data_IF_644982161429
#
_entry.id   IF_644982161429
#
_cell.length_a   1.000
_cell.length_b   1.000
_cell.length_c   1.000
_cell.angle_alpha   90.00
_cell.angle_beta   90.00
_cell.angle_gamma   90.00
#
_symmetry.space_group_name_H-M   'P 1'
#
loop_
_entity.id
_entity.type
_entity.pdbx_description
1 polymer ?
#
# COMPACT_ATOMS: atom_id res chain seq x y z
N UNK A 1 -11.55 37.27 -1.05
CA UNK A 1 -11.95 36.23 -1.89
C UNK A 1 -11.55 34.99 -0.90
N UNK A 2 -12.67 34.38 -0.03
CA UNK A 2 -12.83 33.48 0.78
C UNK A 2 -12.44 32.41 0.35
N UNK A 3 -11.58 31.36 0.59
CA UNK A 3 -11.74 30.04 0.35
C UNK A 3 -11.46 29.16 1.21
N UNK A 4 -12.43 28.52 1.82
CA UNK A 4 -13.02 27.36 2.64
C UNK A 4 -12.22 26.63 3.12
N UNK A 5 -11.89 26.11 4.02
CA UNK A 5 -11.37 24.45 4.11
C UNK A 5 -12.16 23.82 4.86
N UNK A 6 -12.33 22.81 3.89
CA UNK A 6 -13.13 21.27 3.74
C UNK A 6 -12.16 20.07 4.76
N UNK A 7 -12.67 20.17 6.11
CA UNK A 7 -11.90 18.74 6.54
C UNK A 7 -13.13 17.86 6.32
N UNK A 8 -12.14 17.15 5.29
CA UNK A 8 -12.84 15.55 5.32
C UNK A 8 -11.52 14.79 5.10
N UNK A 9 -11.57 13.87 6.58
CA UNK A 9 -11.10 12.67 6.58
C UNK A 9 -9.96 12.77 6.80
N UNK A 10 -9.33 12.12 7.91
CA UNK A 10 -7.84 12.28 8.42
C UNK A 10 -6.75 10.96 7.75
N UNK A 11 -6.80 11.12 6.31
CA UNK A 11 -5.60 10.10 5.88
C UNK A 11 -4.75 11.18 5.77
N UNK A 12 -3.16 10.58 6.32
CA UNK A 12 -2.27 11.45 6.13
C UNK A 12 -1.87 10.81 5.21
N UNK A 13 -2.29 11.81 3.74
CA UNK A 13 -1.01 12.15 2.79
C UNK A 13 -0.25 13.03 3.00
N UNK A 14 1.33 12.15 3.38
CA UNK A 14 1.97 12.33 3.73
C UNK A 14 2.00 13.02 1.55
N UNK A 15 2.29 14.84 1.79
CA UNK A 15 2.15 15.51 0.49
C UNK A 15 3.99 15.32 -0.01
N UNK A 16 4.28 14.34 -0.35
CA UNK A 16 5.32 13.65 -0.93
C UNK A 16 5.63 14.40 -2.33
N UNK A 17 6.18 15.34 -2.09
CA UNK A 17 6.77 16.30 -3.27
C UNK A 17 7.89 15.43 -3.84
N UNK A 18 7.49 14.33 -4.71
CA UNK A 18 8.31 13.78 -5.37
C UNK A 18 9.08 14.81 -5.82
N UNK A 19 10.07 15.07 -6.02
CA UNK A 19 10.40 15.96 -6.81
C UNK A 19 10.88 15.21 -8.63
N UNK A 20 10.53 16.16 -9.53
CA UNK A 20 10.03 15.63 -10.67
C UNK A 20 11.46 15.28 -11.31
N UNK A 21 12.79 15.17 -10.65
CA UNK A 21 14.08 14.85 -10.80
C UNK A 21 14.68 13.59 -10.62
N UNK A 22 13.86 12.61 -9.36
CA UNK A 22 13.96 12.07 -8.84
C UNK A 22 13.84 10.52 -9.84
N UNK A 23 14.85 9.63 -10.15
CA UNK A 23 15.45 8.37 -11.19
C UNK A 23 14.24 7.84 -10.73
N UNK A 24 13.42 7.09 -11.94
CA UNK A 24 12.98 5.61 -11.70
C UNK A 24 13.74 4.84 -11.16
N UNK A 25 12.74 3.68 -10.68
CA UNK A 25 12.96 2.77 -9.63
C UNK A 25 13.82 1.83 -10.86
N UNK A 26 15.59 1.33 -10.44
CA UNK A 26 16.36 0.13 -11.79
C UNK A 26 15.68 -1.06 -11.26
N UNK A 27 15.64 -1.85 -12.13
CA UNK A 27 15.20 -2.56 -12.30
C UNK A 27 15.61 -3.92 -10.80
N UNK A 28 16.97 -4.01 -10.63
CA UNK A 28 17.13 -4.15 -9.22
C UNK A 28 16.53 -3.88 -7.70
N UNK A 29 15.94 -2.86 -8.21
CA UNK A 29 15.19 -2.52 -7.22
C UNK A 29 13.78 -2.91 -7.12
N UNK A 30 13.50 -3.36 -8.10
CA UNK A 30 12.36 -3.19 -8.55
C UNK A 30 12.32 -5.20 -8.26
N UNK A 31 13.54 -6.31 -8.37
CA UNK A 31 13.66 -7.81 -8.38
C UNK A 31 13.69 -7.74 -6.40
N UNK A 32 14.34 -6.62 -6.24
CA UNK A 32 14.84 -7.12 -4.17
C UNK A 32 13.14 -6.72 -3.93
N UNK A 33 12.65 -5.56 -4.41
CA UNK A 33 11.54 -5.32 -3.79
C UNK A 33 10.45 -6.70 -3.80
N UNK A 34 9.90 -7.18 -5.48
CA UNK A 34 9.49 -8.59 -5.61
C UNK A 34 9.86 -9.67 -4.36
N UNK A 35 11.25 -9.72 -4.53
CA UNK A 35 11.67 -10.68 -3.41
C UNK A 35 10.81 -10.51 -2.26
N UNK A 36 10.91 -9.70 -1.22
CA UNK A 36 10.90 -9.16 -0.38
C UNK A 36 8.59 -8.93 -0.15
N UNK A 37 8.40 -8.65 -1.78
CA UNK A 37 6.86 -8.52 -0.85
C UNK A 37 6.78 -7.30 -0.61
N UNK A 38 7.61 -5.93 -0.97
CA UNK A 38 7.47 -5.01 -0.78
C UNK A 38 7.03 -4.11 -2.46
N UNK A 39 5.48 -3.46 -1.98
CA UNK A 39 4.89 -2.98 -2.89
C UNK A 39 5.90 -2.01 -3.33
N UNK A 40 6.31 -1.23 -4.09
CA UNK A 40 6.78 -0.15 -4.57
C UNK A 40 6.65 0.75 -5.62
N UNK A 41 6.57 2.07 -5.58
CA UNK A 41 6.44 3.32 -6.66
C UNK A 41 7.30 3.41 -7.98
N UNK A 42 7.06 4.30 -9.07
CA UNK A 42 7.71 4.36 -9.98
C UNK A 42 9.62 4.69 -9.71
N UNK A 43 9.51 5.11 -8.22
CA UNK A 43 10.87 5.69 -8.18
C UNK A 43 11.54 4.75 -7.39
N UNK A 44 10.40 3.60 -6.86
CA UNK A 44 11.63 2.65 -6.07
C UNK A 44 11.27 2.82 -4.51
N UNK A 45 10.14 3.06 -4.00
CA UNK A 45 10.04 3.97 -2.93
C UNK A 45 8.49 2.95 -2.40
N UNK A 46 8.93 1.98 -1.17
CA UNK A 46 7.56 1.59 -0.14
C UNK A 46 6.17 2.15 -0.49
N UNK A 47 5.26 1.73 -1.55
CA UNK A 47 4.36 1.85 -1.03
C UNK A 47 3.46 0.82 -0.15
N UNK A 48 3.61 1.74 1.63
CA UNK A 48 3.01 0.89 2.25
C UNK A 48 1.35 0.42 1.65
N UNK A 49 0.82 -0.76 1.49
CA UNK A 49 -0.86 -1.18 1.65
C UNK A 49 -1.33 -0.92 2.79
N UNK A 50 -2.91 -0.53 2.56
CA UNK A 50 -3.81 -0.25 3.34
C UNK A 50 -4.31 -1.43 4.29
N UNK A 51 -4.24 -0.80 5.28
CA UNK A 51 -4.75 -1.86 6.55
C UNK A 51 -5.61 -3.38 5.98
N UNK A 52 -6.92 -2.62 5.57
CA UNK A 52 -8.27 -3.43 4.54
C UNK A 52 -7.67 -4.13 3.83
N UNK A 53 -6.47 -3.58 2.86
CA UNK A 53 -6.35 -4.55 2.07
C UNK A 53 -5.30 -5.50 2.61
N UNK A 54 -4.12 -5.47 3.57
CA UNK A 54 -3.58 -6.43 4.47
C UNK A 54 -4.37 -7.46 5.21
N UNK A 55 -5.54 -7.15 6.07
CA UNK A 55 -6.61 -7.71 7.26
C UNK A 55 -7.18 -9.03 5.82
N UNK A 56 -7.39 -8.23 4.60
CA UNK A 56 -7.93 -9.62 3.12
C UNK A 56 -6.95 -10.43 2.72
N UNK A 57 -5.95 -9.66 2.53
CA UNK A 57 -5.28 -10.83 2.05
C UNK A 57 -4.63 -12.26 3.07
N UNK A 58 -4.50 -11.73 4.61
CA UNK A 58 -4.44 -12.13 5.45
C UNK A 58 -5.23 -13.62 6.05
N UNK A 59 -6.96 -13.37 5.60
CA UNK A 59 -8.26 -14.11 6.25
C UNK A 59 -8.22 -15.00 4.89
N UNK A 60 -7.68 -14.56 3.66
CA UNK A 60 -7.41 -15.57 2.16
C UNK A 60 -6.39 -16.97 2.41
N UNK A 61 -5.14 -16.13 2.87
CA UNK A 61 -4.16 -16.96 3.32
C UNK A 61 -4.67 -18.14 4.31
N UNK A 62 -5.58 -17.29 6.10
CA UNK A 62 -5.58 -18.19 6.96
C UNK A 62 -7.14 -19.44 6.30
N UNK A 63 -7.53 -18.63 4.92
CA UNK A 63 -8.73 -19.67 4.72
C UNK A 63 -8.32 -20.53 4.17
N UNK A 64 -7.62 -20.13 3.12
CA UNK A 64 -6.98 -21.31 2.15
C UNK A 64 -5.67 -22.38 2.88
N UNK A 65 -5.38 -21.81 3.96
CA UNK A 65 -4.77 -23.22 5.53
C UNK A 65 -5.41 -23.99 5.98
N UNK A 66 -6.53 -23.28 6.85
CA UNK A 66 -7.78 -24.25 7.31
C UNK A 66 -9.06 -24.47 6.16
N UNK A 67 -8.98 -24.35 5.32
CA UNK A 67 -9.99 -24.88 4.64
C UNK A 67 -11.61 -24.53 4.15
N UNK A 68 -11.39 -23.53 5.04
CA UNK A 68 -12.67 -23.11 5.94
C UNK A 68 -12.51 -21.06 5.65
N UNK A 69 -14.07 -20.86 5.33
CA UNK A 69 -14.03 -19.45 5.21
C UNK A 69 -14.30 -18.87 6.53
N UNK A 70 -13.20 -17.87 7.07
CA UNK A 70 -12.67 -17.33 8.28
C UNK A 70 -13.90 -16.31 8.40
N UNK A 71 -13.66 -15.72 7.33
CA UNK A 71 -14.47 -14.17 7.02
C UNK A 71 -16.57 -15.06 7.40
N UNK A 72 -16.62 -16.42 7.91
CA UNK A 72 -18.17 -16.50 7.64
C UNK A 72 -18.34 -17.07 9.39
N UNK A 73 -17.12 -17.17 9.75
CA UNK A 73 -17.17 -17.66 11.32
C UNK A 73 -17.77 -16.78 12.37
N UNK A 74 -17.90 -15.28 12.36
CA UNK A 74 -18.16 -14.20 12.93
C UNK A 74 -19.90 -13.88 13.65
#
# INVERSE_FOLDING_TARGET
METETVLTGKQAIANRTVSSKRPKATQKQIDEAAYLGIPIDEYGVPIGISLDEFINELYDCLSEHYGVDLRTLI
#
